data_IF_836105883427
#
_entry.id   IF_836105883427
#
_cell.length_a   1.000
_cell.length_b   1.000
_cell.length_c   1.000
_cell.angle_alpha   90.00
_cell.angle_beta   90.00
_cell.angle_gamma   90.00
#
_symmetry.space_group_name_H-M   'P 1'
#
loop_
_entity.id
_entity.type
_entity.pdbx_description
1 polymer ?
#
# COMPACT_ATOMS: atom_id res chain seq x y z
N UNK A 1 -8.43 0.10 -17.53
CA UNK A 1 -6.70 0.25 -17.04
C UNK A 1 -5.86 0.54 -17.88
N UNK A 2 -4.40 0.61 -17.68
CA UNK A 2 -3.63 1.08 -18.78
C UNK A 2 -2.54 0.36 -17.90
N UNK A 3 -1.92 -0.68 -19.22
CA UNK A 3 -0.76 -1.11 -19.39
C UNK A 3 0.90 -0.63 -18.95
N UNK A 4 0.69 0.56 -19.30
CA UNK A 4 2.18 1.82 -19.01
C UNK A 4 1.42 2.90 -18.20
N UNK A 5 0.18 2.92 -17.68
CA UNK A 5 0.12 3.72 -16.33
C UNK A 5 0.96 4.06 -15.41
N UNK A 6 1.30 5.33 -15.40
CA UNK A 6 2.71 6.19 -14.59
C UNK A 6 4.04 5.49 -14.45
N UNK A 7 4.39 5.48 -16.18
CA UNK A 7 6.22 4.79 -16.62
C UNK A 7 6.16 3.82 -16.45
N UNK A 8 5.55 2.62 -15.76
CA UNK A 8 5.34 1.32 -15.28
C UNK A 8 4.57 0.42 -15.84
N UNK A 9 5.28 -0.86 -16.19
CA UNK A 9 4.53 -1.72 -17.05
C UNK A 9 3.55 -2.83 -16.09
N UNK A 10 2.21 -2.77 -16.52
CA UNK A 10 1.57 -3.34 -15.60
C UNK A 10 0.82 -4.97 -16.60
N UNK A 11 1.22 -5.74 -15.99
CA UNK A 11 0.89 -7.37 -16.10
C UNK A 11 -0.54 -7.51 -16.01
N UNK A 12 -1.19 -8.33 -17.01
CA UNK A 12 -2.49 -8.54 -17.39
C UNK A 12 -2.77 -8.78 -15.66
N UNK A 13 -2.34 -9.84 -14.55
CA UNK A 13 -2.49 -10.11 -13.40
C UNK A 13 -2.76 -9.57 -12.77
N UNK A 14 -1.81 -8.44 -12.82
CA UNK A 14 -1.98 -7.21 -12.54
C UNK A 14 -3.15 -6.28 -12.11
N UNK A 15 -3.53 -5.90 -13.37
CA UNK A 15 -4.63 -5.18 -13.65
C UNK A 15 -6.06 -6.14 -13.01
N UNK A 16 -6.09 -8.09 -13.56
CA UNK A 16 -7.40 -8.37 -13.02
C UNK A 16 -7.18 -8.07 -11.77
N UNK A 17 -6.34 -8.21 -10.69
CA UNK A 17 -6.03 -8.13 -9.23
C UNK A 17 -6.86 -7.13 -8.60
N UNK A 18 -6.89 -5.33 -9.55
CA UNK A 18 -7.00 -4.32 -8.88
C UNK A 18 -8.77 -4.21 -9.26
N UNK A 19 -9.03 -4.87 -10.38
CA UNK A 19 -10.15 -5.20 -10.68
C UNK A 19 -11.13 -5.77 -9.72
N UNK A 20 -11.13 -7.02 -9.96
CA UNK A 20 -11.56 -7.95 -8.55
C UNK A 20 -11.21 -7.37 -7.36
N UNK A 21 -10.62 -6.70 -6.69
CA UNK A 21 -10.46 -6.30 -5.35
C UNK A 21 -11.14 -4.64 -5.21
N UNK A 22 -11.29 -4.22 -6.26
CA UNK A 22 -11.90 -2.41 -6.45
C UNK A 22 -10.94 -1.58 -5.73
N UNK A 23 -9.87 -2.13 -6.25
CA UNK A 23 -8.18 -1.27 -6.57
C UNK A 23 -8.13 -0.06 -7.17
N UNK A 24 -8.00 1.20 -7.62
CA UNK A 24 -7.87 2.15 -8.10
C UNK A 24 -6.22 1.77 -8.61
N UNK A 25 -5.95 1.92 -9.72
CA UNK A 25 -4.69 2.08 -10.55
C UNK A 25 -3.99 2.70 -10.03
N UNK A 26 -4.31 4.40 -9.79
CA UNK A 26 -3.79 5.32 -9.49
C UNK A 26 -3.17 4.73 -7.79
N UNK A 27 -4.15 4.18 -7.00
CA UNK A 27 -3.63 3.84 -5.72
C UNK A 27 -2.60 3.19 -5.36
N UNK A 28 -2.76 1.96 -6.21
CA UNK A 28 -1.15 0.68 -6.34
C UNK A 28 -0.16 1.22 -6.91
N UNK A 29 -0.80 2.27 -7.99
CA UNK A 29 0.85 3.46 -8.46
C UNK A 29 1.40 3.58 -7.32
N UNK A 30 0.82 4.74 -6.90
CA UNK A 30 1.14 5.57 -5.49
C UNK A 30 1.81 4.33 -4.46
N UNK A 31 1.43 3.54 -4.48
CA UNK A 31 1.91 2.30 -2.91
C UNK A 31 3.29 1.98 -3.28
N UNK A 32 2.98 1.75 -4.69
CA UNK A 32 4.94 1.72 -5.36
C UNK A 32 5.29 2.88 -6.05
N UNK A 33 5.01 3.65 -5.89
CA UNK A 33 5.92 5.33 -5.79
C UNK A 33 6.13 5.76 -4.78
N UNK A 34 5.68 5.62 -3.77
CA UNK A 34 5.96 6.44 -2.40
C UNK A 34 5.33 5.45 -1.30
N UNK A 35 6.20 4.06 -1.03
CA UNK A 35 5.58 3.35 -0.05
C UNK A 35 5.35 3.53 1.44
N UNK A 36 5.23 3.07 2.42
CA UNK A 36 4.99 3.26 3.71
C UNK A 36 6.47 2.74 4.60
N UNK A 37 6.54 1.27 3.20
CA UNK A 37 7.64 0.47 3.71
C UNK A 37 7.28 -0.61 2.44
N UNK A 38 9.08 -1.01 2.21
CA UNK A 38 9.47 -1.60 1.20
C UNK A 38 10.04 -2.89 1.79
N UNK A 39 9.82 -4.72 1.34
CA UNK A 39 10.66 -5.63 1.64
C UNK A 39 10.50 -6.52 0.15
N UNK A 40 11.53 -7.46 0.69
CA UNK A 40 12.30 -8.33 -0.68
C UNK A 40 11.08 -9.09 -0.21
N UNK A 41 10.75 -9.94 -1.53
CA UNK A 41 9.71 -10.67 -2.15
C UNK A 41 10.30 -12.08 -1.53
N UNK A 42 9.73 -12.89 -1.68
CA UNK A 42 10.15 -14.12 -2.15
C UNK A 42 10.84 -14.75 -3.44
N UNK A 43 10.09 -14.21 -4.37
CA UNK A 43 11.13 -14.27 -5.55
C UNK A 43 11.93 -13.34 -5.92
N UNK A 44 12.82 -14.02 -6.24
CA UNK A 44 13.90 -12.91 -6.43
C UNK A 44 14.02 -12.21 -7.82
N UNK A 45 14.86 -11.07 -7.20
CA UNK A 45 14.84 -9.79 -8.00
C UNK A 45 13.32 -9.25 -7.39
N UNK A 46 12.40 -9.70 -7.02
CA UNK A 46 10.98 -8.47 -6.89
C UNK A 46 11.00 -8.05 -5.22
N UNK A 47 9.84 -7.05 -5.28
CA UNK A 47 9.66 -6.30 -4.16
C UNK A 47 8.46 -6.33 -3.72
N UNK A 48 8.10 -6.06 -2.27
CA UNK A 48 6.70 -5.86 -1.80
C UNK A 48 7.10 -4.87 -1.64
N UNK A 49 5.79 -3.61 -1.90
CA UNK A 49 5.83 -2.47 -1.59
C UNK A 49 4.40 -2.49 -0.57
N UNK A 50 4.28 -1.32 0.31
CA UNK A 50 3.29 -1.63 0.52
C UNK A 50 2.81 0.12 1.37
N UNK A 51 1.20 0.52 1.38
CA UNK A 51 0.94 1.97 1.73
C UNK A 51 -0.32 1.72 2.55
N UNK A 52 -0.36 2.46 3.35
CA UNK A 52 -1.80 2.41 3.62
C UNK A 52 -2.87 3.74 3.54
N UNK A 53 -4.23 3.17 3.30
CA UNK A 53 -5.37 4.37 2.84
C UNK A 53 -6.18 4.26 4.02
N UNK A 54 -6.21 5.08 5.28
CA UNK A 54 -7.35 4.89 6.30
C UNK A 54 -7.32 3.50 6.57
N UNK A 55 -8.20 2.45 6.63
CA UNK A 55 -8.30 1.13 6.82
C UNK A 55 -8.02 -0.13 5.93
N UNK A 56 -7.76 0.48 4.62
CA UNK A 56 -6.94 -0.37 3.73
C UNK A 56 -5.44 -0.18 3.48
N UNK A 57 -5.04 -1.48 3.60
CA UNK A 57 -3.57 -1.84 3.19
C UNK A 57 -3.16 -2.68 2.11
N UNK A 58 -2.86 -1.79 0.93
CA UNK A 58 -2.46 -1.88 -0.27
C UNK A 58 -0.65 -2.48 -0.57
N UNK A 59 -0.45 -3.63 -1.05
CA UNK A 59 0.33 -3.96 -1.26
C UNK A 59 0.60 -4.39 -2.61
N UNK A 60 1.75 -3.97 -3.24
CA UNK A 60 2.26 -4.17 -4.65
C UNK A 60 3.42 -4.83 -4.94
N UNK A 61 3.68 -6.28 -6.05
CA UNK A 61 4.65 -6.61 -5.88
C UNK A 61 5.64 -5.79 -7.45
N UNK A 62 6.23 -6.06 -6.88
CA UNK A 62 7.26 -5.04 -8.78
C UNK A 62 8.56 -5.82 -8.55
N UNK A 63 9.17 -6.20 -10.01
CA UNK A 63 10.27 -6.14 -10.14
C UNK A 63 10.85 -4.97 -11.31
N UNK A 64 12.05 -5.14 -11.08
CA UNK A 64 12.47 -4.37 -12.78
C UNK A 64 12.72 -5.92 -13.61
N UNK A 65 13.07 -5.70 -15.02
CA UNK A 65 13.39 -6.43 -16.30
C UNK A 65 14.75 -6.38 -16.63
N UNK A 66 15.59 -6.58 -17.51
CA UNK A 66 17.00 -6.50 -18.17
C UNK A 66 16.88 -4.87 -18.89
N UNK A 67 16.04 -4.64 -18.98
CA UNK A 67 15.72 -3.06 -19.59
C UNK A 67 15.64 -1.76 -18.74
N UNK A 68 15.60 -2.25 -17.06
CA UNK A 68 15.47 -1.78 -16.17
C UNK A 68 14.48 -0.95 -15.85
N UNK A 69 13.26 -1.49 -16.71
CA UNK A 69 11.41 -0.73 -16.58
C UNK A 69 11.31 -1.88 -15.44
N UNK A 70 10.02 -1.07 -14.73
CA UNK A 70 9.65 -1.82 -13.34
C UNK A 70 8.41 -2.43 -14.27
N UNK A 71 8.30 -3.79 -13.56
CA UNK A 71 7.00 -4.15 -13.82
C UNK A 71 6.03 -4.82 -12.87
N UNK A 72 5.20 -4.50 -12.39
CA UNK A 72 4.04 -4.58 -11.47
C UNK A 72 3.50 -6.23 -12.01
N UNK A 73 3.67 -6.81 -10.99
CA UNK A 73 3.31 -8.24 -10.77
C UNK A 73 1.95 -8.72 -10.69
N UNK A 74 1.92 -7.91 -9.03
CA UNK A 74 0.64 -8.44 -8.33
C UNK A 74 0.13 -7.18 -7.69
N UNK A 75 -1.22 -7.17 -7.07
CA UNK A 75 -1.53 -6.18 -6.33
C UNK A 75 -2.46 -7.04 -5.42
N UNK A 76 -2.18 -6.68 -4.04
CA UNK A 76 -3.12 -6.82 -2.93
C UNK A 76 -4.02 -6.16 -2.35
N UNK A 77 -4.87 -6.01 -1.71
CA UNK A 77 -5.58 -5.27 -0.05
C UNK A 77 -5.70 -6.13 0.97
N UNK A 78 -5.51 -6.01 2.23
CA UNK A 78 -5.66 -6.28 3.07
C UNK A 78 -6.85 -5.32 3.99
N UNK A 79 -7.86 -5.13 4.90
CA UNK A 79 -8.45 -4.39 5.47
C UNK A 79 -7.83 -4.44 7.28
N UNK A 80 -7.09 -3.38 7.58
CA UNK A 80 -6.87 -3.15 8.54
C UNK A 80 -7.79 -2.89 9.83
N UNK A 81 -7.98 -3.68 10.69
CA UNK A 81 -8.74 -2.92 11.92
C UNK A 81 -8.01 -1.82 12.72
N UNK A 82 -7.64 -0.88 11.98
CA UNK A 82 -7.22 0.37 13.60
C UNK A 82 -7.50 0.36 14.85
N UNK A 83 -7.13 -0.45 15.53
CA UNK A 83 -7.46 -0.07 16.80
C UNK A 83 -7.08 1.69 17.52
N UNK A 84 -8.34 2.23 17.65
CA UNK A 84 -8.11 3.26 17.99
C UNK A 84 -7.93 3.03 19.30
N UNK A 85 -6.77 3.34 20.01
CA UNK A 85 -6.46 3.59 21.51
C UNK A 85 -6.86 4.55 21.65
N UNK A 86 -8.32 4.99 22.39
CA UNK A 86 -8.54 6.07 23.15
C UNK A 86 -7.90 6.30 24.29
N UNK A 87 -6.81 7.13 24.09
CA UNK A 87 -6.19 7.91 24.94
C UNK A 87 -7.04 8.74 26.14
N UNK A 88 -7.63 7.76 26.96
CA UNK A 88 -8.31 8.45 28.34
C UNK A 88 -7.26 8.96 29.08
N UNK A 89 -6.45 9.90 28.71
CA UNK A 89 -5.30 10.78 29.85
C UNK A 89 -5.50 12.45 29.38
N UNK A 90 -6.81 13.14 29.20
CA UNK A 90 -6.82 14.01 29.87
C UNK A 90 -7.29 15.05 31.15
N UNK A 91 -8.42 13.59 31.62
CA UNK A 91 -9.31 14.73 32.78
C UNK A 91 -8.57 14.31 34.01
N UNK A 92 -6.99 14.31 34.47
CA UNK A 92 -6.39 14.39 35.37
C UNK A 92 -6.09 15.55 35.54
N UNK A 93 -5.31 16.58 34.26
CA UNK A 93 -4.74 17.86 34.60
C UNK A 93 -5.49 18.98 35.29
N UNK A 94 -6.90 19.05 34.91
CA UNK A 94 -7.81 19.85 35.25
C UNK A 94 -8.48 19.87 36.49
N UNK A 95 -8.31 18.45 37.55
CA UNK A 95 -8.86 18.63 38.92
C UNK A 95 -7.74 19.45 39.92
N UNK A 96 -6.50 19.77 39.28
CA UNK A 96 -5.42 20.50 40.16
C UNK A 96 -5.53 21.77 39.98
N UNK A 97 -6.53 22.58 39.29
CA UNK A 97 -6.74 23.97 39.06
C UNK A 97 -7.75 24.83 40.14
N UNK A 98 -9.03 23.61 40.12
CA UNK A 98 -10.02 23.91 41.57
C UNK A 98 -10.11 23.56 42.63
N UNK A 99 -8.85 23.83 43.84
CA UNK A 99 -9.05 23.25 45.12
C UNK A 99 -8.36 24.04 45.56
#
# INVERSE_FOLDING_TARGET
MDNHFGGVIWTNHALSRLSDRGISQGDAWATWRKPDQSRFAKQKGAWVYYRTFGNQKIEVVAKQNEKRQWIILSVWSKDIHIKVQKTSSFTTLLKKIFR
#
